data_IF_509886600697
#
_entry.id   IF_509886600697
#
_cell.length_a   1.000
_cell.length_b   1.000
_cell.length_c   1.000
_cell.angle_alpha   90.00
_cell.angle_beta   90.00
_cell.angle_gamma   90.00
#
_symmetry.space_group_name_H-M   'P 1'
#
loop_
_entity.id
_entity.type
_entity.pdbx_description
1 polymer ?
#
# COMPACT_ATOMS: atom_id res chain seq x y z
N UNK A 1 -8.69 -16.75 -12.32
CA UNK A 1 -7.41 -16.43 -12.55
C UNK A 1 -6.86 -16.84 -11.36
N UNK A 2 -5.16 -17.51 -11.24
CA UNK A 2 -4.96 -18.43 -10.21
C UNK A 2 -4.52 -17.44 -9.51
N UNK A 3 -4.69 -17.62 -7.91
CA UNK A 3 -3.52 -16.58 -6.52
C UNK A 3 -2.71 -16.15 -6.72
N UNK A 4 -1.70 -16.47 -7.67
CA UNK A 4 -0.75 -16.59 -7.29
C UNK A 4 -0.37 -14.89 -8.36
N UNK A 5 -1.17 -15.32 -9.70
CA UNK A 5 -1.22 -13.83 -10.70
C UNK A 5 -1.85 -13.10 -9.76
N UNK A 6 -2.36 -12.96 -8.94
CA UNK A 6 -3.21 -11.93 -7.93
C UNK A 6 -2.05 -10.84 -7.30
N UNK A 7 -1.04 -12.05 -6.51
CA UNK A 7 0.15 -11.93 -5.81
C UNK A 7 1.47 -11.05 -6.77
N UNK A 8 1.68 -11.76 -8.05
CA UNK A 8 2.61 -10.94 -8.97
C UNK A 8 2.38 -9.73 -9.17
N UNK A 9 0.75 -9.11 -9.26
CA UNK A 9 0.37 -7.84 -9.70
C UNK A 9 0.54 -6.95 -8.68
N UNK A 10 -0.34 -7.71 -7.30
CA UNK A 10 -0.25 -6.76 -6.15
C UNK A 10 1.67 -6.66 -5.98
N UNK A 11 2.48 -7.30 -6.45
CA UNK A 11 3.71 -6.95 -6.00
C UNK A 11 4.50 -5.69 -7.02
N UNK A 12 3.43 -5.68 -8.17
CA UNK A 12 3.85 -5.04 -8.92
C UNK A 12 3.17 -3.78 -9.08
N UNK A 13 2.48 -3.60 -8.51
CA UNK A 13 1.44 -2.47 -7.82
C UNK A 13 1.96 -1.51 -6.81
N UNK A 14 3.03 -2.47 -5.65
CA UNK A 14 3.50 -2.06 -4.51
C UNK A 14 4.86 -1.50 -5.35
N UNK A 15 5.72 -2.01 -6.25
CA UNK A 15 6.61 -1.33 -6.73
C UNK A 15 6.66 -0.14 -7.51
N UNK A 16 5.42 -0.13 -8.21
CA UNK A 16 5.31 1.25 -8.74
C UNK A 16 4.61 2.09 -7.53
N UNK A 17 4.06 1.86 -6.96
CA UNK A 17 3.85 2.86 -5.75
C UNK A 17 4.94 3.21 -5.37
N UNK A 18 6.39 2.65 -4.69
CA UNK A 18 7.33 3.17 -4.18
C UNK A 18 7.96 4.02 -5.15
N UNK A 19 8.15 3.97 -6.43
CA UNK A 19 8.86 4.61 -6.95
C UNK A 19 7.99 6.16 -7.31
N UNK A 20 6.37 6.06 -7.38
CA UNK A 20 5.59 7.09 -7.39
C UNK A 20 6.27 8.37 -6.40
N UNK A 21 6.36 7.79 -5.28
CA UNK A 21 6.42 7.91 -3.95
C UNK A 21 7.92 8.66 -4.40
N UNK A 22 9.03 7.81 -4.18
CA UNK A 22 10.15 8.52 -4.39
C UNK A 22 10.41 9.50 -5.25
N UNK A 23 9.31 9.98 -6.58
CA UNK A 23 9.12 10.93 -7.49
C UNK A 23 8.63 12.15 -6.80
N UNK A 24 7.98 12.05 -6.00
CA UNK A 24 7.12 13.17 -5.41
C UNK A 24 8.15 14.06 -4.30
N UNK A 25 8.10 15.49 -4.92
CA UNK A 25 8.77 16.19 -3.51
C UNK A 25 8.33 15.96 -2.50
N UNK A 26 7.64 15.93 -2.15
CA UNK A 26 6.56 15.89 -0.90
C UNK A 26 7.01 15.31 0.05
N UNK A 27 7.64 13.97 -0.38
CA UNK A 27 7.92 12.87 -0.06
C UNK A 27 9.67 12.98 0.58
N UNK A 28 10.26 13.77 -0.36
CA UNK A 28 11.69 13.62 -0.19
C UNK A 28 11.96 14.12 1.26
N UNK A 29 12.91 13.08 1.72
CA UNK A 29 13.24 13.47 3.29
C UNK A 29 11.94 12.65 4.15
N UNK A 30 11.75 11.90 3.65
CA UNK A 30 10.06 12.11 4.74
C UNK A 30 10.49 10.00 4.55
N UNK A 31 10.31 9.59 5.67
CA UNK A 31 9.87 8.00 5.85
C UNK A 31 8.78 7.77 5.43
N UNK A 32 8.82 6.99 4.29
CA UNK A 32 7.71 6.49 3.38
C UNK A 32 7.33 4.98 2.83
N UNK A 33 7.24 4.35 3.08
CA UNK A 33 7.15 2.76 2.53
C UNK A 33 5.88 1.67 1.79
N UNK A 34 5.96 0.81 1.45
CA UNK A 34 5.25 0.18 1.02
C UNK A 34 5.68 -1.56 1.18
N UNK A 35 5.62 -2.14 1.82
CA UNK A 35 6.16 -3.97 2.19
C UNK A 35 4.64 -4.67 2.09
N UNK A 36 4.75 -5.45 0.95
CA UNK A 36 3.75 -6.81 0.95
C UNK A 36 4.21 -7.83 1.55
N UNK A 37 3.45 -8.37 2.65
CA UNK A 37 4.04 -10.20 3.11
C UNK A 37 2.46 -10.65 2.46
N UNK A 38 3.31 -11.58 1.81
CA UNK A 38 3.14 -12.81 0.59
C UNK A 38 1.95 -13.59 1.44
N UNK A 39 2.49 -14.27 2.81
CA UNK A 39 1.71 -14.96 3.81
C UNK A 39 0.64 -14.88 4.06
N UNK A 40 0.85 -13.31 4.80
CA UNK A 40 -0.59 -12.85 5.24
C UNK A 40 -1.60 -11.74 4.51
N UNK A 41 -0.73 -11.97 3.24
CA UNK A 41 -1.55 -10.92 1.81
C UNK A 41 -2.02 -9.91 2.46
N UNK A 42 -0.94 -9.00 3.27
CA UNK A 42 -1.04 -7.62 3.70
C UNK A 42 -0.18 -7.01 3.15
N UNK A 43 -0.53 -5.75 3.04
CA UNK A 43 0.53 -3.92 2.44
C UNK A 43 0.73 -3.35 3.56
N UNK A 44 1.59 -3.16 4.28
CA UNK A 44 1.95 -2.56 5.19
C UNK A 44 2.12 -0.81 4.60
N UNK A 45 1.58 -0.34 4.70
CA UNK A 45 1.52 1.59 4.13
C UNK A 45 1.94 2.22 5.54
N UNK A 46 3.60 2.76 5.37
CA UNK A 46 4.27 3.47 6.37
C UNK A 46 5.00 4.89 6.37
N UNK A 47 4.37 5.89 7.06
CA UNK A 47 5.27 7.77 7.09
C UNK A 47 5.20 8.02 8.44
N UNK A 48 5.67 8.82 7.96
CA UNK A 48 5.78 10.23 9.51
C UNK A 48 4.46 11.08 9.97
N UNK A 49 3.48 10.44 9.26
CA UNK A 49 2.00 11.08 9.92
C UNK A 49 0.69 10.27 9.21
N UNK A 50 -0.59 10.38 9.58
CA UNK A 50 -1.69 9.46 9.49
C UNK A 50 -1.51 10.54 8.46
N UNK A 51 -1.45 11.99 7.97
CA UNK A 51 -2.22 12.20 6.95
C UNK A 51 -1.29 12.01 5.33
N UNK A 52 0.19 11.77 5.57
CA UNK A 52 0.92 10.93 4.58
C UNK A 52 0.01 9.48 4.15
N UNK A 53 -0.05 8.71 5.59
CA UNK A 53 -0.58 8.00 5.19
C UNK A 53 -1.62 6.92 4.33
N UNK A 54 -2.53 8.25 4.75
CA UNK A 54 -3.54 8.77 3.92
C UNK A 54 -3.52 8.38 2.29
N UNK A 55 -2.31 9.50 1.76
CA UNK A 55 -1.73 9.50 0.78
C UNK A 55 -1.00 8.97 0.23
N UNK A 56 -0.27 8.13 0.96
CA UNK A 56 0.25 6.62 0.40
C UNK A 56 -0.92 5.70 -0.18
N UNK A 57 -1.77 5.36 0.93
CA UNK A 57 -2.95 4.53 0.38
C UNK A 57 -3.74 5.00 -1.08
N UNK A 58 -3.96 6.29 -0.84
CA UNK A 58 -4.50 6.72 -2.49
C UNK A 58 -3.45 6.44 -3.37
N UNK A 59 -2.15 6.75 -3.43
CA UNK A 59 -1.45 6.07 -4.31
C UNK A 59 -1.27 4.46 -4.81
N UNK A 60 -1.11 3.84 -3.80
CA UNK A 60 -1.43 2.43 -3.44
C UNK A 60 -2.52 2.01 -4.29
N UNK A 61 -3.79 2.39 -4.25
CA UNK A 61 -5.25 1.87 -4.74
C UNK A 61 -5.11 2.25 -6.11
N UNK A 62 -4.55 3.19 -6.65
CA UNK A 62 -4.34 3.92 -8.24
C UNK A 62 -3.49 2.98 -8.72
N UNK A 63 -2.27 2.80 -8.15
CA UNK A 63 -1.22 1.54 -9.16
C UNK A 63 -1.78 -0.05 -8.76
N UNK A 64 -2.96 -0.49 -8.22
CA UNK A 64 -3.23 -1.69 -7.73
C UNK A 64 -4.62 -1.95 -8.69
N UNK A 65 -5.53 -0.43 -9.09
CA UNK A 65 -6.52 -0.28 -10.47
C UNK A 65 -5.67 -0.31 -11.36
N UNK A 66 -4.54 -0.07 -11.71
CA UNK A 66 -3.88 -0.18 -13.20
C UNK A 66 -3.42 -1.40 -13.32
N UNK A 67 -3.45 -2.50 -12.44
CA UNK A 67 -3.01 -3.94 -12.28
C UNK A 67 -4.20 -4.46 -12.64
N UNK A 68 -5.65 -4.57 -12.50
CA UNK A 68 -6.58 -4.91 -12.70
C UNK A 68 -7.21 -5.81 -11.04
N UNK A 69 -6.78 -4.37 -9.65
CA UNK A 69 -7.03 -5.31 -8.61
C UNK A 69 -7.72 -3.69 -8.31
N UNK A 70 -8.98 -4.49 -7.96
CA UNK A 70 -9.40 -3.12 -7.73
C UNK A 70 -9.79 -2.86 -6.15
N UNK A 71 -9.98 -1.25 -6.36
CA UNK A 71 -9.54 -0.53 -5.31
C UNK A 71 -10.27 -0.70 -3.68
N UNK A 72 -11.61 -1.47 -4.09
CA UNK A 72 -12.31 -2.34 -3.22
C UNK A 72 -11.56 -3.11 -2.44
N UNK A 73 -10.57 -3.85 -3.16
CA UNK A 73 -10.05 -5.38 -3.09
C UNK A 73 -8.95 -4.62 -1.32
N UNK A 74 -8.87 -3.90 -1.23
CA UNK A 74 -7.88 -3.54 -0.21
C UNK A 74 -9.31 -3.43 1.27
N UNK A 75 -8.69 -3.85 2.22
CA UNK A 75 -9.34 -3.99 3.54
C UNK A 75 -8.20 -3.02 4.49
N UNK A 76 -8.44 -1.91 4.50
CA UNK A 76 -7.76 -0.93 5.04
C UNK A 76 -8.24 -0.78 6.63
N UNK A 77 -7.66 -0.85 7.79
CA UNK A 77 -8.74 -0.48 9.08
C UNK A 77 -8.43 0.77 9.35
N UNK A 78 -9.44 1.23 9.84
CA UNK A 78 -10.06 2.50 10.24
C UNK A 78 -8.97 3.58 11.35
N UNK A 79 -8.47 2.82 12.11
CA UNK A 79 -7.47 3.00 13.03
C UNK A 79 -5.59 2.80 12.17
N UNK A 80 -5.09 3.93 12.55
CA UNK A 80 -3.75 4.48 12.11
C UNK A 80 -2.78 3.85 13.24
N UNK A 81 -1.89 3.13 13.30
CA UNK A 81 -0.86 2.62 14.37
C UNK A 81 0.16 3.39 14.24
N UNK A 82 0.10 4.21 15.72
CA UNK A 82 1.58 4.96 15.81
C UNK A 82 2.89 4.09 16.68
N UNK A 83 3.36 4.23 16.01
CA UNK A 83 5.22 3.70 16.68
C UNK A 83 6.10 4.77 16.57
N UNK A 84 6.36 5.20 17.75
CA UNK A 84 7.63 6.23 17.48
C UNK A 84 7.46 7.10 17.01
N UNK A 85 8.33 7.23 15.63
CA UNK A 85 7.72 8.39 15.00
C UNK A 85 7.08 8.55 13.55
N UNK A 86 6.53 6.85 13.55
CA UNK A 86 6.04 6.51 12.70
C UNK A 86 4.14 6.43 12.84
N UNK A 87 3.72 6.13 11.29
CA UNK A 87 2.18 6.19 11.67
C UNK A 87 2.18 4.73 10.39
N UNK A 88 1.43 4.08 10.68
CA UNK A 88 1.26 2.61 9.68
C UNK A 88 -0.43 2.50 9.78
N UNK A 89 -0.35 1.33 8.78
CA UNK A 89 -1.35 0.81 8.34
C UNK A 89 -1.41 -0.45 7.74
N UNK A 90 -1.52 -1.70 8.01
CA UNK A 90 -1.51 -2.96 7.34
C UNK A 90 -3.07 -3.47 6.82
N UNK A 91 -2.86 -3.19 5.37
CA UNK A 91 -4.29 -3.00 4.58
C UNK A 91 -4.26 -4.35 4.29
N UNK A 92 -5.31 -5.57 4.00
CA UNK A 92 -5.03 -6.54 3.51
C UNK A 92 -5.74 -6.77 2.23
N UNK A 93 -5.07 -7.58 0.73
CA UNK A 93 -5.89 -7.44 0.03
C UNK A 93 -7.23 -8.99 0.01
N UNK A 94 -8.38 -8.09 -0.28
CA UNK A 94 -9.81 -9.34 -0.57
C UNK A 94 -8.88 -9.64 -1.96
N UNK A 95 -9.21 -11.24 -1.81
CA UNK A 95 -9.24 -11.97 -3.28
C UNK A 95 -10.97 -11.94 -3.67
N UNK A 96 -10.90 -10.93 -5.03
CA UNK A 96 -12.31 -11.04 -5.93
C UNK A 96 -12.64 -13.12 -5.72
N UNK A 97 -13.80 -12.97 -5.72
CA UNK A 97 -14.40 -14.08 -6.07
C UNK A 97 -14.24 -14.57 -7.35
#
# INVERSE_FOLDING_TARGET
MSSEVDLQEARNAVDNASREVESRFDFRNVEASFELNDASKTIKVLSESDFQVNQLLDILRAKLLKRGIEGSSLDVPENIVHSGKTWFVEAKLKQGH
#
